data_IF_695710615807
#
_entry.id   IF_695710615807
#
_cell.length_a   1.000
_cell.length_b   1.000
_cell.length_c   1.000
_cell.angle_alpha   90.00
_cell.angle_beta   90.00
_cell.angle_gamma   90.00
#
_symmetry.space_group_name_H-M   'P 1'
#
loop_
_entity.id
_entity.type
_entity.pdbx_description
1 polymer ?
#
# COMPACT_ATOMS: atom_id res chain seq x y z
N UNK A 1 -7.75 13.58 -18.73
CA UNK A 1 -7.66 13.33 -20.07
C UNK A 1 -5.91 12.42 -19.11
N UNK A 2 -6.13 10.94 -20.23
CA UNK A 2 -5.18 10.59 -20.28
C UNK A 2 -4.13 10.90 -21.06
N UNK A 3 -2.90 10.87 -20.87
CA UNK A 3 -1.85 10.59 -21.29
C UNK A 3 -1.43 9.47 -22.52
N UNK A 4 -0.66 9.46 -23.60
CA UNK A 4 -0.24 8.76 -24.06
C UNK A 4 -0.03 7.45 -23.75
N UNK A 5 0.88 7.26 -22.96
CA UNK A 5 0.82 5.80 -22.17
C UNK A 5 -0.20 5.17 -21.51
N UNK A 6 -1.16 6.36 -20.83
CA UNK A 6 -2.32 5.28 -20.18
C UNK A 6 -3.38 5.22 -21.06
N UNK A 7 -3.04 5.51 -22.52
CA UNK A 7 -4.06 5.05 -23.22
C UNK A 7 -3.53 4.05 -24.16
N UNK A 8 -2.59 3.83 -24.58
CA UNK A 8 -1.66 2.37 -25.07
C UNK A 8 -1.97 1.77 -24.05
N UNK A 9 -1.65 1.80 -22.34
CA UNK A 9 -2.00 0.49 -21.86
C UNK A 9 -3.30 0.48 -21.83
N UNK A 10 -4.35 1.43 -21.41
CA UNK A 10 -6.12 0.73 -21.35
C UNK A 10 -6.56 0.22 -22.70
N UNK A 11 -5.69 0.55 -23.73
CA UNK A 11 -5.78 -0.07 -25.05
C UNK A 11 -5.17 -1.96 -25.14
N UNK A 12 -4.51 -1.86 -24.73
CA UNK A 12 -3.37 -3.13 -24.48
C UNK A 12 -4.28 -4.04 -23.26
N UNK A 13 -5.00 -3.93 -22.58
CA UNK A 13 -5.87 -4.34 -21.48
C UNK A 13 -7.05 -4.16 -21.32
N UNK A 14 -7.91 -4.49 -22.30
CA UNK A 14 -9.47 -4.41 -22.51
C UNK A 14 -9.94 -5.32 -21.49
N UNK A 15 -9.50 -6.31 -20.69
CA UNK A 15 -9.79 -7.35 -19.91
C UNK A 15 -9.93 -6.58 -18.71
N UNK A 16 -9.74 -5.16 -18.27
CA UNK A 16 -9.97 -4.98 -17.28
C UNK A 16 -10.64 -3.16 -17.55
N UNK A 17 -11.67 -3.53 -17.15
CA UNK A 17 -13.55 -2.40 -17.96
C UNK A 17 -13.09 -0.87 -17.25
N UNK A 18 -12.52 -1.10 -16.39
CA UNK A 18 -12.33 0.32 -15.48
C UNK A 18 -11.26 0.73 -15.48
N UNK A 19 -10.25 0.26 -15.99
CA UNK A 19 -8.67 0.73 -16.05
C UNK A 19 -8.73 2.05 -16.95
N UNK A 20 -9.64 2.55 -17.95
CA UNK A 20 -9.25 4.19 -18.13
C UNK A 20 -10.33 4.86 -17.17
N UNK A 21 -10.72 4.56 -16.46
CA UNK A 21 -11.68 5.39 -15.61
C UNK A 21 -10.66 5.46 -14.27
N UNK A 22 -9.74 4.74 -13.83
CA UNK A 22 -8.73 4.80 -13.33
C UNK A 22 -7.50 5.75 -13.22
N UNK A 23 -7.04 5.31 -14.97
CA UNK A 23 -5.72 6.05 -15.24
C UNK A 23 -6.29 7.65 -15.65
N UNK A 24 -7.37 8.07 -15.39
CA UNK A 24 -7.92 9.35 -16.02
C UNK A 24 -8.38 9.91 -14.77
N UNK A 25 -8.12 10.87 -14.06
CA UNK A 25 -8.44 11.63 -12.81
C UNK A 25 -9.30 12.80 -13.22
N UNK A 26 -9.91 13.03 -14.43
CA UNK A 26 -10.65 14.28 -14.87
C UNK A 26 -12.35 13.03 -15.00
N UNK A 27 -11.93 12.12 -15.68
CA UNK A 27 -13.14 11.13 -15.94
C UNK A 27 -13.67 10.46 -14.41
N UNK A 28 -12.39 9.96 -13.67
CA UNK A 28 -12.60 9.41 -12.34
C UNK A 28 -12.97 10.98 -11.35
N UNK A 29 -12.70 12.51 -11.39
CA UNK A 29 -13.74 13.42 -10.54
C UNK A 29 -15.16 13.43 -11.19
N UNK A 30 -15.61 13.34 -11.99
CA UNK A 30 -16.88 13.49 -12.87
C UNK A 30 -17.47 11.74 -12.01
N UNK A 31 -17.34 10.80 -11.98
CA UNK A 31 -17.73 9.79 -11.51
C UNK A 31 -17.93 10.11 -9.73
N UNK A 32 -17.60 10.52 -9.46
CA UNK A 32 -17.02 10.73 -7.82
C UNK A 32 -18.13 11.82 -7.40
N UNK A 33 -18.27 12.76 -8.45
CA UNK A 33 -19.30 13.90 -8.53
C UNK A 33 -20.98 13.57 -8.63
N UNK A 34 -20.96 12.20 -9.58
CA UNK A 34 -22.12 11.42 -10.03
C UNK A 34 -22.76 10.58 -8.28
N UNK A 35 -21.66 10.06 -7.73
CA UNK A 35 -21.77 9.45 -6.97
C UNK A 35 -21.96 10.04 -5.15
N UNK A 36 -21.22 10.85 -5.46
CA UNK A 36 -21.40 11.94 -4.02
C UNK A 36 -21.96 13.69 -4.70
N UNK A 37 -23.10 13.83 -4.87
CA UNK A 37 -23.05 15.05 -5.47
C UNK A 37 -23.20 16.25 -4.40
N UNK A 38 -23.41 16.07 -3.25
CA UNK A 38 -23.16 16.78 -2.24
C UNK A 38 -21.80 17.05 -2.05
N UNK A 39 -21.32 16.56 -2.39
CA UNK A 39 -19.70 16.81 -2.39
C UNK A 39 -19.10 17.83 -2.75
N UNK A 40 -18.56 19.21 -2.69
CA UNK A 40 -17.99 20.16 -3.48
C UNK A 40 -16.56 19.43 -3.61
N UNK A 41 -16.21 18.92 -4.59
CA UNK A 41 -14.98 18.40 -5.40
C UNK A 41 -14.09 19.98 -5.64
N UNK A 42 -13.32 20.13 -5.33
CA UNK A 42 -12.45 21.47 -5.53
C UNK A 42 -11.19 20.96 -6.59
N UNK A 43 -10.43 19.61 -5.90
CA UNK A 43 -9.22 19.38 -6.05
C UNK A 43 -9.12 17.63 -6.37
N UNK A 44 -8.86 17.19 -7.36
CA UNK A 44 -8.43 15.48 -7.53
C UNK A 44 -6.89 15.05 -7.65
N UNK A 45 -6.31 14.16 -6.95
CA UNK A 45 -5.25 14.21 -7.30
C UNK A 45 -4.83 12.86 -7.25
N UNK A 46 -4.14 11.90 -7.97
CA UNK A 46 -3.84 10.70 -8.11
C UNK A 46 -2.84 10.67 -6.75
N UNK A 47 -2.46 9.44 -6.05
CA UNK A 47 -1.31 9.12 -5.18
C UNK A 47 -0.77 7.98 -4.67
N UNK A 48 -1.49 6.75 -5.50
CA UNK A 48 -0.56 5.36 -5.74
C UNK A 48 -1.61 4.91 -7.18
N UNK A 49 -0.76 4.43 -8.26
CA UNK A 49 -1.56 3.24 -8.74
C UNK A 49 -0.45 1.63 -8.50
N UNK A 50 -1.77 0.59 -9.02
CA UNK A 50 -0.99 -0.52 -8.63
C UNK A 50 -2.03 -1.40 -9.77
N UNK A 51 -1.25 -2.38 -10.38
CA UNK A 51 -1.83 -2.79 -11.40
C UNK A 51 -1.44 -4.31 -11.84
N UNK A 52 -1.69 -5.27 -12.17
CA UNK A 52 -1.46 -6.18 -12.59
C UNK A 52 -2.35 -6.77 -14.02
N UNK A 53 -1.73 -6.95 -14.93
CA UNK A 53 -2.08 -7.32 -16.21
C UNK A 53 -3.37 -7.92 -16.46
N UNK A 54 -4.65 -7.93 -17.16
CA UNK A 54 -5.72 -8.91 -17.02
C UNK A 54 -6.34 -8.93 -15.73
N UNK A 55 -5.62 -9.01 -14.59
CA UNK A 55 -6.43 -9.27 -13.38
C UNK A 55 -7.36 -7.88 -12.71
N UNK A 56 -6.33 -7.01 -12.23
CA UNK A 56 -6.90 -5.80 -11.71
C UNK A 56 -5.95 -4.43 -11.23
N UNK A 57 -6.58 -3.21 -10.95
CA UNK A 57 -6.05 -2.19 -11.09
C UNK A 57 -6.87 -1.24 -9.59
N UNK A 58 -5.81 -1.18 -8.60
CA UNK A 58 -6.08 -0.33 -7.30
C UNK A 58 -5.36 1.16 -8.17
N UNK A 59 -6.02 2.10 -7.48
CA UNK A 59 -5.63 3.80 -7.77
C UNK A 59 -6.18 4.41 -6.21
N UNK A 60 -5.46 4.72 -6.14
CA UNK A 60 -5.69 6.10 -4.61
C UNK A 60 -5.37 7.45 -5.32
N UNK A 61 -6.99 8.40 -4.58
CA UNK A 61 -7.01 9.28 -4.90
C UNK A 61 -6.91 10.16 -3.20
N UNK A 62 -6.51 11.82 -3.59
CA UNK A 62 -7.04 12.86 -2.62
C UNK A 62 -7.82 13.37 -3.05
N UNK A 63 -8.70 13.66 -2.74
CA UNK A 63 -9.91 14.62 -2.82
C UNK A 63 -9.95 15.78 -1.99
N UNK A 64 -9.70 16.84 -2.67
CA UNK A 64 -10.05 18.01 -1.41
C UNK A 64 -11.45 18.56 -1.83
N UNK A 65 -11.86 18.73 -0.54
CA UNK A 65 -12.96 19.65 -0.42
C UNK A 65 -13.03 21.28 0.26
N UNK A 66 -13.90 22.23 0.34
CA UNK A 66 -13.74 23.65 1.13
C UNK A 66 -13.42 23.16 2.80
N UNK A 67 -13.94 21.70 2.93
CA UNK A 67 -14.20 21.66 4.45
C UNK A 67 -12.86 20.88 5.00
N UNK A 68 -12.23 19.99 3.95
CA UNK A 68 -11.48 18.53 4.40
C UNK A 68 -10.82 18.05 3.28
N UNK A 69 -10.40 16.94 3.51
CA UNK A 69 -9.41 16.66 2.52
C UNK A 69 -9.84 14.79 2.86
N UNK A 70 -10.08 14.15 1.65
CA UNK A 70 -10.73 12.87 2.24
C UNK A 70 -9.44 11.39 1.07
N UNK A 71 -8.98 10.90 1.59
CA UNK A 71 -8.92 9.70 0.85
C UNK A 71 -9.74 8.83 0.29
N UNK A 72 -9.84 8.20 -0.96
CA UNK A 72 -10.27 7.40 -1.34
C UNK A 72 -9.37 6.30 -2.20
N UNK A 73 -10.03 5.22 -2.68
CA UNK A 73 -9.02 4.35 -3.71
C UNK A 73 -10.45 3.50 -3.74
N UNK A 74 -10.20 2.80 -5.42
CA UNK A 74 -10.74 1.96 -5.98
C UNK A 74 -10.02 0.91 -6.96
N UNK A 75 -10.75 0.02 -6.86
CA UNK A 75 -10.29 -1.17 -7.52
C UNK A 75 -11.29 -1.17 -8.74
N UNK A 76 -10.35 -1.45 -9.92
CA UNK A 76 -10.99 -2.08 -11.37
C UNK A 76 -10.67 -3.74 -11.55
N UNK A 77 -11.51 -4.57 -11.63
CA UNK A 77 -11.59 -5.71 -11.52
C UNK A 77 -11.26 -6.13 -13.16
N UNK A 78 -10.81 -7.26 -13.48
CA UNK A 78 -10.96 -8.04 -14.97
C UNK A 78 -11.84 -8.86 -15.19
N UNK A 79 -11.26 -10.26 -15.42
CA UNK A 79 -12.48 -11.48 -15.40
C UNK A 79 -13.23 -11.71 -14.56
N UNK A 80 -12.85 -11.18 -12.94
CA UNK A 80 -13.39 -11.76 -12.24
C UNK A 80 -14.47 -10.92 -11.73
N UNK A 81 -14.63 -9.60 -12.31
CA UNK A 81 -15.10 -8.51 -11.74
C UNK A 81 -17.05 -8.65 -11.30
N UNK A 82 -17.56 -9.36 -11.75
CA UNK A 82 -19.08 -9.84 -11.69
C UNK A 82 -18.96 -10.52 -10.15
N UNK A 83 -18.25 -11.48 -9.80
CA UNK A 83 -18.32 -11.90 -8.74
C UNK A 83 -17.88 -10.86 -7.42
N UNK A 84 -16.75 -10.08 -7.65
CA UNK A 84 -16.34 -9.44 -6.70
C UNK A 84 -16.94 -8.38 -6.04
N UNK A 85 -18.06 -7.74 -7.48
CA UNK A 85 -18.82 -6.95 -7.59
C UNK A 85 -20.19 -7.53 -6.43
N UNK A 86 -20.61 -8.77 -6.84
CA UNK A 86 -21.36 -8.97 -6.29
C UNK A 86 -20.95 -9.01 -4.33
N UNK A 87 -20.18 -9.88 -3.94
CA UNK A 87 -19.03 -9.75 -2.63
C UNK A 87 -19.49 -8.43 -2.31
N UNK A 88 -19.09 -7.58 -3.19
CA UNK A 88 -19.04 -5.68 -2.21
C UNK A 88 -20.53 -5.33 -2.27
N UNK A 89 -21.18 -6.04 -2.87
CA UNK A 89 -22.73 -5.55 -3.05
C UNK A 89 -23.23 -5.89 -1.63
N UNK A 90 -23.01 -7.27 -1.41
CA UNK A 90 -23.66 -8.26 -0.43
C UNK A 90 -22.97 -7.71 1.14
N UNK A 91 -21.68 -7.03 1.03
CA UNK A 91 -21.01 -6.40 2.18
C UNK A 91 -22.04 -5.33 2.62
N UNK A 92 -22.08 -4.47 1.62
CA UNK A 92 -22.57 -2.92 1.52
C UNK A 92 -24.33 -2.90 2.30
N UNK A 93 -24.63 -3.93 1.65
CA UNK A 93 -25.99 -4.38 2.10
C UNK A 93 -26.09 -4.73 3.86
N UNK A 94 -25.19 -5.67 4.39
CA UNK A 94 -24.90 -5.91 5.35
C UNK A 94 -24.44 -4.79 6.44
N UNK A 95 -24.01 -3.86 6.17
CA UNK A 95 -23.92 -2.74 6.82
C UNK A 95 -24.10 -1.89 7.59
N UNK A 96 -25.85 -1.59 7.18
CA UNK A 96 -26.48 -0.47 6.84
C UNK A 96 -26.19 0.84 6.78
N UNK A 97 -26.82 1.90 7.11
CA UNK A 97 -26.48 3.52 7.63
C UNK A 97 -25.14 3.63 8.19
N UNK A 98 -24.45 2.78 9.27
CA UNK A 98 -23.34 3.05 9.90
C UNK A 98 -21.91 2.63 9.51
N UNK A 99 -21.99 2.10 8.46
CA UNK A 99 -20.70 2.02 8.28
C UNK A 99 -19.98 0.73 7.20
N UNK A 100 -19.53 1.23 6.04
CA UNK A 100 -18.89 0.33 4.50
C UNK A 100 -20.03 0.82 3.28
N UNK A 101 -20.07 1.57 2.85
CA UNK A 101 -20.65 2.24 1.68
C UNK A 101 -19.70 2.16 0.92
N UNK A 102 -18.58 1.11 0.21
CA UNK A 102 -18.63 0.94 -1.32
C UNK A 102 -19.14 1.57 -2.04
N UNK A 103 -18.72 2.60 -2.93
CA UNK A 103 -19.74 2.48 -4.07
C UNK A 103 -19.38 1.89 -5.18
N UNK A 104 -20.42 1.04 -5.91
CA UNK A 104 -20.15 0.36 -7.39
C UNK A 104 -20.47 0.95 -8.55
N UNK A 105 -19.88 0.67 -9.07
CA UNK A 105 -19.82 0.73 -10.61
C UNK A 105 -19.62 0.10 -11.77
N UNK A 106 -21.19 -0.85 -11.54
CA UNK A 106 -20.82 -1.66 -12.24
C UNK A 106 -20.77 -1.69 -13.83
N UNK A 107 -21.11 -0.98 -14.45
CA UNK A 107 -20.71 -1.09 -15.98
C UNK A 107 -19.07 -0.97 -15.94
N UNK A 108 -18.69 -0.63 -15.09
CA UNK A 108 -16.84 -0.40 -15.29
C UNK A 108 -16.33 -1.41 -14.19
N UNK A 109 -16.62 -2.26 -13.54
CA UNK A 109 -16.08 -3.51 -13.40
C UNK A 109 -15.61 -2.98 -11.95
N UNK A 110 -15.99 -1.26 -11.51
CA UNK A 110 -15.01 -0.99 -10.53
C UNK A 110 -16.19 -0.58 -9.08
N UNK A 111 -15.40 -0.99 -7.77
CA UNK A 111 -15.57 -0.55 -6.48
C UNK A 111 -14.58 0.75 -5.79
N UNK A 112 -15.23 1.14 -4.89
CA UNK A 112 -14.60 2.56 -4.73
C UNK A 112 -14.88 2.67 -3.18
N UNK A 113 -14.04 2.83 -2.47
CA UNK A 113 -13.88 3.12 -0.97
C UNK A 113 -13.50 4.03 -0.55
N UNK A 114 -13.99 4.87 0.59
CA UNK A 114 -13.37 6.12 1.04
C UNK A 114 -12.77 5.53 2.24
N UNK A 115 -11.53 5.88 2.93
CA UNK A 115 -10.69 6.05 3.66
C UNK A 115 -11.77 6.49 5.33
N UNK A 116 -12.38 5.73 5.94
CA UNK A 116 -10.95 4.63 6.75
C UNK A 116 -11.54 3.12 6.09
N UNK A 117 -12.45 3.14 5.15
CA UNK A 117 -13.11 2.00 4.54
C UNK A 117 -12.08 1.20 3.72
N UNK A 118 -11.57 -0.48 4.19
CA UNK A 118 -10.97 -1.42 3.22
C UNK A 118 -11.12 -2.13 3.15
N UNK A 119 -11.06 -3.13 2.20
CA UNK A 119 -12.01 -4.22 2.02
C UNK A 119 -11.00 -5.49 2.59
N UNK A 120 -9.66 -5.30 2.74
CA UNK A 120 -8.54 -6.16 3.59
C UNK A 120 -8.04 -5.46 4.75
N UNK A 121 -8.23 -3.98 5.07
CA UNK A 121 -7.31 -3.91 6.49
C UNK A 121 -8.12 -2.98 7.48
N UNK A 122 -9.27 -4.18 7.49
CA UNK A 122 -10.17 -4.42 8.95
C UNK A 122 -9.72 -3.72 9.58
N UNK A 123 -8.70 -3.82 10.53
CA UNK A 123 -8.07 -2.44 11.67
C UNK A 123 -8.55 -1.40 11.56
N UNK A 124 -8.16 -0.72 10.16
CA UNK A 124 -8.51 0.77 10.32
C UNK A 124 -9.74 0.88 10.65
N UNK A 125 -10.94 0.24 11.00
CA UNK A 125 -12.07 0.82 12.17
C UNK A 125 -11.57 1.36 13.02
N UNK A 126 -10.39 0.64 14.19
CA UNK A 126 -10.09 0.88 15.11
C UNK A 126 -9.47 2.09 15.39
N UNK A 127 -8.92 2.70 14.37
CA UNK A 127 -7.92 3.89 14.73
C UNK A 127 -9.05 5.36 14.34
N UNK A 128 -10.50 4.91 14.81
CA UNK A 128 -11.51 6.25 14.04
C UNK A 128 -11.97 6.96 15.44
N UNK A 129 -12.43 6.32 16.61
CA UNK A 129 -13.11 6.81 17.58
C UNK A 129 -12.03 6.43 18.95
N UNK A 130 -11.85 7.77 20.27
CA UNK A 130 -10.88 7.39 20.71
C UNK A 130 -11.05 5.85 21.78
N UNK A 131 -12.31 5.13 22.06
CA UNK A 131 -12.35 4.00 22.60
C UNK A 131 -11.81 2.83 21.53
N UNK A 132 -11.88 2.79 20.82
CA UNK A 132 -11.20 2.16 19.34
C UNK A 132 -9.90 1.69 19.45
N UNK A 133 -9.50 3.06 19.55
CA UNK A 133 -8.24 3.41 19.78
C UNK A 133 -7.37 3.20 20.64
N UNK A 134 -8.08 3.11 22.18
CA UNK A 134 -7.65 3.03 23.40
C UNK A 134 -7.17 0.89 23.44
N UNK A 135 -8.53 0.82 22.62
CA UNK A 135 -8.15 -0.87 23.16
C UNK A 135 -7.35 -1.38 21.87
N UNK A 136 -6.76 -0.81 20.96
CA UNK A 136 -5.88 -1.20 19.64
C UNK A 136 -4.45 -0.62 21.03
N UNK A 137 -4.48 0.18 21.20
CA UNK A 137 -3.13 0.61 22.06
C UNK A 137 -2.78 -0.23 22.89
N UNK A 138 -3.80 -0.30 24.03
CA UNK A 138 -3.51 -1.37 25.19
C UNK A 138 -3.46 -2.36 24.60
N UNK A 139 -3.62 -3.44 23.45
CA UNK A 139 -3.50 -4.49 23.28
C UNK A 139 -2.02 -4.78 22.64
N UNK A 140 -1.66 -2.85 21.66
CA UNK A 140 -0.35 -3.08 20.96
C UNK A 140 0.68 -2.91 21.81
N UNK A 141 0.57 -1.88 22.86
CA UNK A 141 1.62 -1.56 24.15
C UNK A 141 1.26 -1.60 25.72
N UNK A 142 1.09 -2.99 25.77
CA UNK A 142 0.54 -3.40 27.24
C UNK A 142 1.37 -2.71 28.76
N UNK A 143 2.48 -2.20 28.28
CA UNK A 143 3.30 -2.00 29.79
C UNK A 143 3.35 -0.39 29.30
N UNK A 144 2.84 0.30 28.42
CA UNK A 144 2.63 1.88 28.07
C UNK A 144 1.41 2.17 28.85
N UNK A 145 0.89 2.15 29.67
CA UNK A 145 -0.11 2.75 30.33
C UNK A 145 -0.57 4.07 29.67
N UNK A 146 0.13 5.16 29.91
CA UNK A 146 0.47 6.74 29.35
C UNK A 146 0.20 6.69 27.58
N UNK A 147 0.36 5.48 26.93
CA UNK A 147 0.42 5.52 25.66
C UNK A 147 -1.11 5.67 24.65
N UNK A 148 -2.13 5.02 25.98
CA UNK A 148 -3.04 4.35 25.51
C UNK A 148 -4.62 5.23 24.89
N UNK A 149 -4.21 6.09 25.61
CA UNK A 149 -4.93 7.45 25.12
C UNK A 149 -4.20 8.20 24.04
N UNK A 150 -2.96 8.51 23.72
CA UNK A 150 -2.24 8.81 22.44
C UNK A 150 -3.07 8.61 21.50
N UNK A 151 -2.72 9.75 20.42
CA UNK A 151 -3.20 9.61 18.94
C UNK A 151 -2.80 9.20 17.87
N UNK A 152 -2.96 8.55 17.48
CA UNK A 152 -2.51 7.53 16.05
C UNK A 152 -2.53 8.86 14.69
N UNK A 153 -1.48 8.97 14.12
CA UNK A 153 -1.78 10.46 12.78
C UNK A 153 -1.11 9.35 11.38
N UNK A 154 -1.53 9.03 10.41
CA UNK A 154 -1.82 8.13 9.23
C UNK A 154 -0.37 8.95 8.70
N UNK A 155 0.67 8.80 8.52
CA UNK A 155 1.44 9.08 7.66
C UNK A 155 1.50 8.37 6.55
N UNK A 156 1.44 7.36 6.06
CA UNK A 156 1.45 6.38 4.60
C UNK A 156 0.04 5.56 4.78
N UNK A 157 -0.87 5.76 3.41
CA UNK A 157 -1.29 4.14 3.40
C UNK A 157 -1.26 3.64 2.62
N UNK A 158 -1.04 2.19 2.17
CA UNK A 158 -1.51 2.00 1.18
C UNK A 158 -2.31 0.34 1.02
N UNK A 159 -3.56 0.99 0.39
CA UNK A 159 -4.86 0.42 0.54
C UNK A 159 -4.62 -1.20 0.50
N UNK A 160 -5.50 -1.99 1.04
CA UNK A 160 -5.73 -3.14 0.76
C UNK A 160 -4.24 -3.93 1.17
N UNK A 161 -2.90 -3.34 1.93
CA UNK A 161 -2.13 -3.92 2.32
C UNK A 161 -1.39 -3.49 3.99
N UNK A 162 -1.31 -2.42 4.38
CA UNK A 162 -1.04 -1.47 5.05
C UNK A 162 -1.43 0.02 5.68
N UNK A 163 -1.24 0.22 6.63
CA UNK A 163 -1.14 1.42 7.30
C UNK A 163 0.28 1.49 8.03
N UNK A 164 1.12 3.07 7.72
CA UNK A 164 1.51 3.46 8.81
C UNK A 164 1.57 4.63 9.25
N UNK A 165 1.33 5.00 10.73
CA UNK A 165 1.18 6.30 11.67
C UNK A 165 1.93 6.20 12.88
N UNK A 166 1.80 7.59 12.84
CA UNK A 166 2.40 8.00 14.15
C UNK A 166 1.84 7.72 15.29
N UNK A 167 2.19 7.56 16.34
CA UNK A 167 1.50 7.58 17.73
C UNK A 167 1.69 8.60 18.30
N UNK A 168 0.74 9.57 18.85
CA UNK A 168 1.70 10.75 19.41
C UNK A 168 0.85 10.48 21.09
N UNK A 169 1.63 10.83 21.81
CA UNK A 169 1.49 11.46 23.43
C UNK A 169 1.46 12.50 23.52
N UNK A 170 1.14 13.44 24.38
CA UNK A 170 1.19 14.87 24.48
C UNK A 170 1.72 15.95 23.37
N UNK A 171 1.09 15.29 22.08
CA UNK A 171 1.83 16.23 20.99
C UNK A 171 3.28 15.29 20.56
N UNK A 172 3.83 14.64 21.18
CA UNK A 172 5.13 14.17 21.23
C UNK A 172 5.07 12.78 20.12
N UNK A 173 5.77 12.52 18.88
CA UNK A 173 6.01 11.31 18.65
C UNK A 173 6.74 10.12 19.16
N UNK A 174 5.60 9.12 19.64
CA UNK A 174 6.53 7.99 20.68
C UNK A 174 6.57 7.06 19.81
N UNK A 175 6.16 6.52 18.93
CA UNK A 175 5.82 5.32 18.35
C UNK A 175 5.99 5.37 16.74
N UNK A 176 5.94 4.53 15.85
CA UNK A 176 5.12 3.84 14.57
C UNK A 176 4.50 2.77 14.74
N UNK A 177 3.23 3.10 14.23
CA UNK A 177 2.19 1.96 14.07
C UNK A 177 2.15 1.49 12.61
N UNK A 178 1.86 0.19 12.41
CA UNK A 178 1.94 -0.32 10.96
C UNK A 178 0.86 -1.53 11.47
N UNK A 179 -0.45 -1.33 10.62
CA UNK A 179 -1.42 -2.23 10.83
C UNK A 179 -1.29 -2.60 9.17
N UNK A 180 -1.49 -4.02 9.00
CA UNK A 180 -1.17 -5.03 8.13
C UNK A 180 -2.46 -5.82 7.99
N UNK A 181 -2.77 -6.07 6.74
CA UNK A 181 -3.66 -6.95 6.17
C UNK A 181 -3.29 -8.69 6.83
N UNK A 182 -4.40 -9.74 7.17
CA UNK A 182 -4.18 -10.58 7.94
C UNK A 182 -2.97 -11.50 7.65
N UNK A 183 -2.56 -11.58 6.13
CA UNK A 183 -2.33 -12.45 5.27
C UNK A 183 -0.56 -12.08 5.68
N UNK A 184 -0.53 -10.58 5.66
CA UNK A 184 0.85 -10.08 5.49
C UNK A 184 1.65 -10.39 7.27
N UNK A 185 0.48 -10.35 8.06
CA UNK A 185 0.78 -9.55 9.64
C UNK A 185 2.22 -10.62 10.10
N UNK A 186 1.89 -12.09 9.89
CA UNK A 186 2.61 -12.77 10.85
C UNK A 186 4.05 -12.84 10.07
N UNK A 187 4.55 -12.95 8.64
CA UNK A 187 5.51 -12.53 7.70
C UNK A 187 6.55 -11.19 8.24
N UNK A 188 5.39 -10.17 8.52
CA UNK A 188 5.74 -9.04 9.16
C UNK A 188 6.41 -8.96 10.27
N UNK A 189 5.78 -9.77 11.18
CA UNK A 189 6.32 -9.79 12.60
C UNK A 189 7.40 -10.40 12.57
N UNK A 190 7.59 -11.58 12.13
CA UNK A 190 9.10 -12.37 11.82
C UNK A 190 9.92 -11.60 11.49
N UNK A 191 10.10 -11.37 10.16
CA UNK A 191 10.96 -10.20 9.40
C UNK A 191 11.43 -9.33 10.23
N UNK A 192 10.25 -8.19 11.48
CA UNK A 192 10.71 -7.21 12.12
C UNK A 192 11.48 -8.26 13.80
N UNK A 193 11.18 -9.20 13.91
CA UNK A 193 12.25 -9.84 15.53
C UNK A 193 13.16 -10.42 14.73
N UNK A 194 13.80 -10.80 13.63
CA UNK A 194 14.71 -10.42 12.85
C UNK A 194 15.59 -9.52 13.22
N UNK A 195 16.89 -9.68 14.49
CA UNK A 195 17.35 -8.42 14.46
C UNK A 195 18.83 -8.60 13.86
N UNK A 196 19.19 -8.23 12.32
CA UNK A 196 20.53 -8.44 11.64
C UNK A 196 20.62 -7.44 12.53
N UNK A 197 22.37 -7.61 13.27
CA UNK A 197 22.95 -6.41 13.68
C UNK A 197 23.62 -5.80 12.24
N UNK A 198 23.21 -4.54 12.86
CA UNK A 198 24.32 -3.16 11.66
C UNK A 198 24.41 -2.29 12.39
N UNK A 199 25.54 -2.19 12.87
CA UNK A 199 26.37 -0.91 13.09
C UNK A 199 26.38 0.08 12.35
N UNK A 200 25.64 0.41 10.94
CA UNK A 200 26.45 1.43 9.59
C UNK A 200 25.03 1.73 10.08
N UNK A 201 23.73 1.36 10.33
CA UNK A 201 22.96 1.87 10.30
C UNK A 201 21.33 1.83 11.98
N UNK A 202 20.71 2.86 12.29
CA UNK A 202 19.99 3.15 12.81
C UNK A 202 18.91 2.31 12.35
N UNK A 203 18.10 1.18 12.63
CA UNK A 203 16.59 0.40 12.23
C UNK A 203 15.52 0.54 13.21
N UNK A 204 14.17 1.29 13.12
CA UNK A 204 13.43 0.87 13.80
C UNK A 204 13.16 -0.69 14.60
N UNK A 205 13.25 -0.72 15.90
CA UNK A 205 13.05 -1.50 16.65
C UNK A 205 11.45 -1.97 17.03
N UNK A 206 11.40 -3.37 17.17
CA UNK A 206 9.37 -3.69 17.43
C UNK A 206 9.70 -3.72 18.70
N UNK A 207 8.96 -2.61 19.05
CA UNK A 207 8.36 -2.56 20.49
C UNK A 207 6.97 -2.81 21.34
N UNK A 208 6.57 -3.08 19.69
CA UNK A 208 4.90 -3.93 20.19
C UNK A 208 4.14 -4.90 19.09
N UNK A 209 3.19 -5.97 19.55
CA UNK A 209 2.73 -6.35 18.34
C UNK A 209 0.96 -6.67 18.82
N UNK A 210 0.38 -6.67 18.30
CA UNK A 210 -0.90 -7.18 18.59
C UNK A 210 -1.65 -7.89 17.46
N UNK A 211 -1.72 -9.57 17.20
CA UNK A 211 -2.06 -10.38 16.71
C UNK A 211 -3.67 -10.15 16.11
N UNK A 212 -4.50 -9.38 17.73
CA UNK A 212 -5.77 -9.28 17.26
C UNK A 212 -6.17 -7.92 16.34
N UNK A 213 -5.08 -7.24 15.89
CA UNK A 213 -5.27 -5.83 15.39
C UNK A 213 -4.68 -6.12 14.17
N UNK A 214 -3.49 -6.95 13.73
CA UNK A 214 -2.66 -7.26 13.01
C UNK A 214 -1.51 -5.64 12.84
N UNK A 215 -1.04 -5.09 13.95
CA UNK A 215 -0.87 -4.27 14.03
C UNK A 215 1.26 -4.39 14.33
N UNK A 216 1.63 -3.79 14.39
CA UNK A 216 2.93 -3.88 14.61
C UNK A 216 3.57 -2.26 14.89
N UNK A 217 4.28 -2.21 16.48
CA UNK A 217 4.87 -0.89 16.61
C UNK A 217 6.11 -0.92 16.42
N UNK A 218 6.81 -0.20 16.44
CA UNK A 218 8.02 0.84 16.39
C UNK A 218 8.68 1.77 17.05
N UNK A 219 9.91 1.43 17.27
CA UNK A 219 10.48 2.90 17.48
C UNK A 219 9.87 3.98 16.65
N UNK A 220 10.47 5.35 17.11
CA UNK A 220 10.00 6.52 16.23
C UNK A 220 11.65 6.55 15.97
N UNK A 221 12.11 7.28 15.06
CA UNK A 221 13.48 7.80 13.74
C UNK A 221 12.94 9.11 14.03
N UNK A 222 13.78 10.01 14.53
CA UNK A 222 13.29 11.65 14.77
C UNK A 222 14.38 11.56 13.11
N UNK A 223 13.63 12.53 12.10
CA UNK A 223 14.27 12.95 10.84
C UNK A 223 13.19 13.27 9.75
N UNK A 224 14.02 14.31 8.73
CA UNK A 224 13.60 14.40 7.72
C UNK A 224 14.00 13.48 6.52
N UNK A 225 12.66 13.05 6.31
CA UNK A 225 12.25 12.37 4.37
C UNK A 225 13.56 13.11 3.65
N UNK A 226 14.44 12.21 2.61
CA UNK A 226 15.44 12.72 1.67
C UNK A 226 14.49 13.57 1.13
N UNK A 227 13.10 12.97 0.39
CA UNK A 227 12.41 13.94 -0.69
C UNK A 227 12.12 15.34 0.18
N UNK A 228 11.91 16.04 1.21
CA UNK A 228 11.64 17.44 1.78
C UNK A 228 13.05 17.81 1.80
N UNK A 229 14.26 17.07 1.21
CA UNK A 229 15.50 17.99 1.38
C UNK A 229 15.67 18.06 0.42
N UNK A 230 15.82 17.17 -0.73
CA UNK A 230 15.46 17.61 -1.81
C UNK A 230 14.91 18.81 -3.13
N UNK A 231 13.43 18.48 -2.02
CA UNK A 231 12.70 19.72 -2.48
C UNK A 231 13.51 21.36 -2.13
N UNK A 232 14.13 21.46 -1.41
CA UNK A 232 14.65 22.78 -0.74
C UNK A 232 15.97 23.49 -0.68
N UNK A 233 16.68 22.39 -1.44
CA UNK A 233 17.91 22.76 -2.02
C UNK A 233 18.99 21.60 -2.36
N UNK A 234 19.55 21.89 -3.69
CA UNK A 234 20.07 20.86 -4.26
C UNK A 234 21.43 20.70 -3.85
N UNK A 235 22.01 21.45 -3.07
CA UNK A 235 23.74 21.22 -2.50
C UNK A 235 23.41 20.09 -0.98
N UNK A 236 22.21 20.40 -0.46
CA UNK A 236 22.17 19.15 0.28
C UNK A 236 21.32 17.87 -0.14
N UNK A 237 21.05 18.00 -1.44
CA UNK A 237 20.22 16.95 -1.94
C UNK A 237 21.61 15.88 -1.99
N UNK A 238 22.29 16.43 -2.79
CA UNK A 238 23.90 15.67 -2.93
C UNK A 238 24.65 15.10 -2.00
N UNK A 239 24.81 15.69 -0.82
CA UNK A 239 25.24 14.84 0.34
C UNK A 239 24.47 13.90 1.12
N UNK A 240 23.24 13.87 0.44
CA UNK A 240 22.15 13.41 1.05
C UNK A 240 22.36 12.04 0.07
N UNK A 241 22.54 11.99 -0.84
CA UNK A 241 22.73 10.74 -2.05
C UNK A 241 23.70 9.95 -1.37
N UNK A 242 25.06 10.97 -1.56
CA UNK A 242 26.07 10.35 -1.57
C UNK A 242 26.42 9.73 -0.10
N UNK A 243 25.89 9.83 1.12
CA UNK A 243 25.97 9.05 2.62
C UNK A 243 24.48 7.99 2.01
N UNK A 244 23.62 8.26 1.53
CA UNK A 244 22.76 6.94 1.12
C UNK A 244 22.98 6.14 0.61
N UNK A 245 23.89 6.36 -0.85
CA UNK A 245 24.45 5.40 -1.51
C UNK A 245 25.79 4.72 -0.62
N UNK A 246 26.33 5.37 0.03
CA UNK A 246 27.32 5.29 1.16
C UNK A 246 26.90 3.57 1.80
N UNK A 247 25.67 4.33 2.39
CA UNK A 247 24.82 3.33 2.96
C UNK A 247 24.31 2.17 2.76
N UNK A 248 23.99 2.21 1.50
CA UNK A 248 23.38 0.85 0.70
C UNK A 248 24.59 0.63 -0.01
N UNK A 249 25.81 0.72 0.06
CA UNK A 249 26.84 0.05 -0.46
C UNK A 249 27.18 -0.84 0.79
N UNK A 250 26.99 -0.42 2.18
CA UNK A 250 27.62 -1.37 3.10
C UNK A 250 26.41 -2.34 3.32
N UNK A 251 25.66 -1.90 3.26
CA UNK A 251 24.26 -3.09 3.11
C UNK A 251 23.98 -4.20 2.24
N UNK A 252 24.97 -3.97 1.07
CA UNK A 252 24.94 -4.75 0.12
C UNK A 252 26.21 -5.33 0.32
N UNK A 253 27.07 -4.93 1.29
CA UNK A 253 28.09 -5.84 1.57
C UNK A 253 27.94 -6.76 2.96
N UNK A 254 26.89 -6.73 3.51
CA UNK A 254 26.61 -7.96 4.31
C UNK A 254 26.28 -9.18 3.91
N UNK A 255 26.90 -10.19 4.29
CA UNK A 255 26.72 -11.79 3.68
C UNK A 255 25.63 -12.07 3.78
N UNK A 256 24.83 -12.86 2.76
CA UNK A 256 23.93 -14.03 3.31
C UNK A 256 23.72 -15.06 4.23
N UNK A 257 25.27 -15.19 4.40
CA UNK A 257 25.62 -15.90 5.85
C UNK A 257 25.40 -15.31 6.94
N UNK A 258 24.82 -14.55 7.64
CA UNK A 258 24.37 -13.41 8.63
C UNK A 258 23.20 -13.06 8.19
N UNK A 259 22.45 -13.44 7.01
CA UNK A 259 20.99 -13.53 6.79
C UNK A 259 20.19 -15.00 6.96
N UNK A 260 20.50 -16.33 7.50
CA UNK A 260 20.23 -17.30 7.60
C UNK A 260 18.89 -17.83 7.90
N UNK A 261 18.57 -16.86 8.69
CA UNK A 261 17.21 -16.33 9.27
C UNK A 261 15.78 -15.96 8.07
N UNK A 262 16.55 -15.41 7.08
CA UNK A 262 15.33 -14.74 5.74
C UNK A 262 14.79 -16.24 5.66
N UNK A 263 13.26 -15.56 5.57
CA UNK A 263 12.34 -16.67 4.74
C UNK A 263 13.03 -16.65 3.20
N UNK A 264 13.70 -17.38 3.02
CA UNK A 264 13.83 -17.96 1.46
C UNK A 264 13.05 -18.40 0.66
N UNK A 265 12.38 -17.58 -0.08
CA UNK A 265 11.00 -18.14 -1.02
C UNK A 265 11.52 -19.53 -1.61
N UNK A 266 10.03 -20.84 -1.26
CA UNK A 266 10.50 -21.55 -1.97
C UNK A 266 10.78 -21.72 -3.85
N UNK A 267 11.58 -22.29 -4.19
CA UNK A 267 11.75 -21.99 -5.67
C UNK A 267 10.50 -22.59 -6.55
N UNK A 268 9.86 -23.12 -6.21
CA UNK A 268 8.63 -22.97 -6.91
C UNK A 268 7.78 -21.68 -7.37
N UNK A 269 7.52 -21.02 -5.78
CA UNK A 269 7.00 -19.77 -5.18
C UNK A 269 7.93 -18.75 -6.55
N UNK A 270 9.63 -18.86 -7.23
CA UNK A 270 10.23 -18.20 -7.48
C UNK A 270 9.87 -18.16 -8.81
N UNK A 271 10.07 -19.52 -9.33
CA UNK A 271 9.50 -19.77 -10.81
C UNK A 271 7.96 -18.88 -11.38
N UNK A 272 6.74 -19.27 -10.30
CA UNK A 272 5.90 -18.71 -10.97
C UNK A 272 6.01 -17.33 -10.46
N UNK A 273 6.58 -16.24 -9.61
CA UNK A 273 6.67 -15.08 -10.06
C UNK A 273 7.23 -14.96 -11.05
N UNK A 274 8.51 -15.21 -11.43
CA UNK A 274 9.17 -14.59 -12.75
C UNK A 274 8.28 -15.15 -13.88
N UNK A 275 7.15 -16.40 -14.33
CA UNK A 275 6.90 -16.05 -15.18
C UNK A 275 6.03 -15.23 -15.33
N UNK A 276 5.23 -15.05 -13.97
CA UNK A 276 4.10 -13.22 -13.95
C UNK A 276 4.42 -12.47 -14.29
N UNK A 277 5.81 -12.01 -14.09
CA UNK A 277 6.60 -10.96 -14.40
C UNK A 277 6.65 -10.85 -16.06
N UNK A 278 7.10 -12.11 -16.92
CA UNK A 278 7.81 -11.87 -18.31
C UNK A 278 6.10 -11.53 -18.93
N UNK A 279 4.65 -12.55 -18.22
CA UNK A 279 3.67 -12.36 -18.60
C UNK A 279 3.77 -10.47 -18.85
N UNK A 280 3.66 -10.08 -17.85
CA UNK A 280 2.95 -8.86 -17.49
C UNK A 280 4.10 -7.85 -18.06
N UNK A 281 5.28 -8.39 -18.89
CA UNK A 281 6.32 -7.31 -19.32
C UNK A 281 5.58 -7.13 -21.05
N UNK A 282 5.22 -8.74 -21.47
CA UNK A 282 4.69 -9.06 -22.52
C UNK A 282 2.98 -8.65 -22.52
N UNK A 283 2.38 -8.03 -21.51
CA UNK A 283 1.11 -7.01 -21.94
C UNK A 283 1.11 -5.86 -21.68
N UNK A 284 2.28 -5.40 -21.37
CA UNK A 284 2.30 -4.07 -20.77
C UNK A 284 3.11 -3.19 -22.45
N UNK A 285 4.22 -4.57 -23.05
CA UNK A 285 4.59 -4.00 -24.32
C UNK A 285 5.01 -5.56 -24.43
N UNK A 286 4.04 -5.42 -26.03
CA UNK A 286 4.20 -6.55 -26.74
C UNK A 286 4.88 -6.85 -27.73
N UNK A 287 6.21 -5.89 -27.86
CA UNK A 287 7.16 -6.04 -28.37
C UNK A 287 8.25 -6.77 -27.26
N UNK A 288 8.27 -6.75 -26.26
CA UNK A 288 8.82 -7.40 -25.12
C UNK A 288 8.79 -8.63 -24.57
N UNK A 289 7.33 -9.33 -25.56
CA UNK A 289 7.37 -10.81 -24.96
C UNK A 289 8.43 -11.63 -25.39
N UNK A 290 8.68 -11.95 -26.46
CA UNK A 290 9.64 -12.82 -26.82
C UNK A 290 10.78 -12.68 -26.25
N UNK A 291 11.59 -11.68 -25.69
CA UNK A 291 12.56 -11.12 -24.78
C UNK A 291 12.59 -11.73 -23.25
N UNK A 292 11.27 -11.15 -23.04
CA UNK A 292 10.76 -11.27 -21.70
C UNK A 292 10.82 -12.96 -21.23
N UNK A 293 10.27 -13.94 -22.56
CA UNK A 293 9.92 -14.93 -21.78
C UNK A 293 10.95 -15.94 -21.94
N UNK A 294 12.09 -15.60 -23.17
CA UNK A 294 12.98 -16.09 -23.18
C UNK A 294 14.33 -16.05 -22.03
N UNK A 295 13.94 -14.42 -20.99
CA UNK A 295 14.77 -13.88 -19.87
C UNK A 295 14.02 -15.15 -19.16
N UNK A 296 13.05 -15.14 -18.71
CA UNK A 296 12.00 -16.04 -17.70
C UNK A 296 12.64 -17.45 -17.82
N UNK A 297 12.58 -17.96 -18.73
CA UNK A 297 13.04 -19.60 -18.78
C UNK A 297 14.43 -19.73 -18.72
N UNK A 298 15.63 -18.63 -19.12
CA UNK A 298 17.05 -18.54 -18.41
C UNK A 298 17.40 -18.51 -17.08
N UNK A 299 16.04 -17.82 -16.40
CA UNK A 299 16.57 -17.70 -15.04
C UNK A 299 15.48 -19.35 -14.31
N UNK A 300 14.84 -19.76 -14.71
CA UNK A 300 13.81 -20.31 -14.08
C UNK A 300 15.27 -21.72 -14.23
N UNK A 301 16.02 -22.10 -15.52
CA UNK A 301 16.61 -23.07 -15.66
C UNK A 301 17.57 -22.68 -14.55
N UNK A 302 18.18 -21.48 -14.49
CA UNK A 302 19.19 -21.55 -13.13
C UNK A 302 19.01 -21.78 -11.82
N UNK A 303 17.74 -21.34 -11.49
CA UNK A 303 16.93 -21.83 -10.54
C UNK A 303 16.94 -23.24 -10.31
N UNK A 304 16.56 -23.89 -10.61
CA UNK A 304 16.69 -25.68 -11.17
C UNK A 304 17.99 -26.28 -11.13
N UNK A 305 18.94 -25.69 -11.37
CA UNK A 305 20.23 -26.19 -11.37
C UNK A 305 20.69 -26.31 -9.75
#
# INVERSE_FOLDING_TARGET
MLNQADAELVRHDPDIPGLHLLLDPIAFARKIKELWPQLTLKKIEPTLLRYQYGQWCVASFRLTTPDSTIRVYAKAHGNDASLKLLEAKARSYAAGDEGMTARILSDFGVIIYAFPNDQKLTSLTHILTEDSQYDLLRSLFPTQATWWTGTIEPIHYSPERYLVATLKVDQKPQAIIKLLVPDNYHAAKESAQQQIENEHFKRPVLIGSSAEYHALGFTYLPGIHLNKIFAKDQSHADKGVERAGRLLNKFHQQSLADMSELSIKDRATEIDEIKQQAEALAGLSPFLKAPATQLADIMIEQLER
#
